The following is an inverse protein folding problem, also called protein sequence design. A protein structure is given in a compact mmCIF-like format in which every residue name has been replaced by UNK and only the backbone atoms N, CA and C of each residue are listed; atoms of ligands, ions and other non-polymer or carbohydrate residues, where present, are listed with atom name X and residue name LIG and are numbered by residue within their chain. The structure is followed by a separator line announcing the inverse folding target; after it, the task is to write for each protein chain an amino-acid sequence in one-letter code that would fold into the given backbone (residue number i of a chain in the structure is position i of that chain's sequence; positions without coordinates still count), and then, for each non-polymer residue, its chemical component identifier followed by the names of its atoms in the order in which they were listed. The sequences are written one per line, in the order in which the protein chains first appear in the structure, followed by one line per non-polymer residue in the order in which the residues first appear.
data_IF_848245883654
#
_entry.id   IF_848245883654
#
_cell.length_a   1.000
_cell.length_b   1.000
_cell.length_c   1.000
_cell.angle_alpha   90.00
_cell.angle_beta   90.00
_cell.angle_gamma   90.00
#
_symmetry.space_group_name_H-M   'P 1'
#
loop_
_entity.id
_entity.type
_entity.pdbx_description
1 polymer ?
#
# COMPACT_ATOMS: atom_id res chain seq x y z
N UNK A 1 -29.41 -22.63 12.17
CA UNK A 1 -28.09 -22.28 11.65
C UNK A 1 -27.02 -23.00 11.88
N UNK A 2 -26.91 -23.74 10.70
CA UNK A 2 -25.82 -24.88 10.52
C UNK A 2 -24.62 -24.48 11.30
N UNK A 3 -23.69 -24.96 12.23
CA UNK A 3 -22.05 -25.11 12.50
C UNK A 3 -21.17 -24.51 11.37
N UNK A 4 -21.43 -25.21 9.99
CA UNK A 4 -20.52 -25.10 8.90
C UNK A 4 -20.33 -23.88 8.67
N UNK A 5 -22.12 -22.50 8.81
CA UNK A 5 -21.40 -21.52 8.38
C UNK A 5 -20.86 -20.28 9.21
N UNK A 6 -20.62 -21.01 10.32
CA UNK A 6 -19.82 -20.27 11.36
C UNK A 6 -18.63 -20.60 10.80
N UNK A 7 -17.85 -21.42 10.39
CA UNK A 7 -16.73 -21.75 10.36
C UNK A 7 -16.17 -20.79 9.19
N UNK A 8 -16.63 -21.18 8.10
CA UNK A 8 -16.79 -20.23 7.11
C UNK A 8 -16.80 -18.75 7.01
N UNK A 9 -17.37 -18.26 7.49
CA UNK A 9 -17.58 -16.75 8.08
C UNK A 9 -16.10 -16.27 8.67
N UNK A 10 -15.70 -17.30 9.59
CA UNK A 10 -14.57 -16.89 10.68
C UNK A 10 -13.20 -16.99 10.08
N UNK A 11 -13.42 -18.12 8.80
CA UNK A 11 -12.68 -18.37 8.03
C UNK A 11 -11.93 -17.11 7.43
N UNK A 12 -12.89 -16.54 6.30
CA UNK A 12 -13.08 -15.42 5.63
C UNK A 12 -12.62 -14.18 6.46
N UNK A 13 -12.49 -13.93 7.75
CA UNK A 13 -12.98 -12.99 8.50
C UNK A 13 -11.39 -12.87 8.55
N UNK A 14 -10.56 -14.19 8.91
CA UNK A 14 -8.98 -14.24 9.20
C UNK A 14 -8.21 -14.36 8.05
N UNK A 15 -9.04 -14.35 6.47
CA UNK A 15 -8.19 -14.38 4.98
C UNK A 15 -8.39 -12.97 4.84
N UNK A 16 -9.56 -12.54 5.00
CA UNK A 16 -9.69 -10.70 5.21
C UNK A 16 -8.38 -9.67 5.65
N UNK A 17 -8.20 -10.28 6.68
CA UNK A 17 -7.23 -9.53 7.25
C UNK A 17 -5.72 -9.66 7.06
N UNK A 18 -5.40 -10.98 5.95
CA UNK A 18 -4.10 -10.84 5.35
C UNK A 18 -3.97 -9.94 4.16
N UNK A 19 -4.95 -9.22 3.84
CA UNK A 19 -5.00 -8.51 2.74
C UNK A 19 -5.18 -6.60 2.84
N UNK A 20 -4.90 -6.38 4.27
CA UNK A 20 -5.37 -4.80 4.38
C UNK A 20 -3.72 -4.04 4.99
N UNK A 21 -2.63 -4.79 5.02
CA UNK A 21 -1.21 -4.41 5.66
C UNK A 21 -0.63 -3.48 4.26
N UNK A 22 -0.64 -2.60 3.52
CA UNK A 22 0.16 -1.56 2.55
C UNK A 22 1.44 -2.11 3.24
N UNK A 23 2.28 -2.19 2.22
CA UNK A 23 3.93 -2.63 2.88
C UNK A 23 4.26 -1.71 3.96
N UNK A 24 5.02 -2.64 5.08
CA UNK A 24 5.14 -1.66 6.04
C UNK A 24 6.18 -0.78 5.93
N UNK A 25 6.46 0.68 6.52
CA UNK A 25 8.02 1.84 6.57
C UNK A 25 7.85 1.43 8.01
N UNK A 26 8.91 1.13 7.94
CA UNK A 26 10.33 1.09 9.75
C UNK A 26 10.90 2.19 9.59
N UNK A 27 11.31 2.60 10.75
CA UNK A 27 12.39 3.34 11.13
C UNK A 27 12.81 3.01 12.23
N UNK A 28 13.89 2.09 12.07
CA UNK A 28 15.23 1.25 13.30
C UNK A 28 15.87 2.28 14.12
N UNK A 29 15.80 2.05 14.86
CA UNK A 29 16.81 2.81 16.01
C UNK A 29 18.31 2.85 15.68
N UNK A 30 18.83 4.00 16.03
CA UNK A 30 20.48 3.83 16.58
C UNK A 30 21.31 3.52 17.82
N UNK A 31 20.11 3.23 18.84
CA UNK A 31 20.38 3.09 20.22
C UNK A 31 21.35 1.46 20.39
N UNK A 32 21.66 1.48 21.17
CA UNK A 32 22.34 -0.18 21.78
C UNK A 32 21.50 -1.54 21.33
N UNK A 33 21.87 -2.23 20.65
CA UNK A 33 21.20 -3.17 20.45
C UNK A 33 21.04 -4.27 20.70
N UNK A 34 19.95 -5.44 21.44
CA UNK A 34 19.94 -6.30 22.36
C UNK A 34 20.29 -7.38 21.39
N UNK A 35 20.61 -8.61 22.48
CA UNK A 35 21.37 -9.82 22.00
C UNK A 35 20.02 -10.45 21.79
N UNK A 36 19.86 -11.47 20.99
CA UNK A 36 19.36 -13.03 20.40
C UNK A 36 18.91 -13.77 22.11
N UNK A 37 17.47 -13.72 22.44
CA UNK A 37 16.95 -14.57 23.73
C UNK A 37 17.30 -13.95 24.87
N UNK A 38 17.26 -12.54 24.50
CA UNK A 38 17.90 -11.84 25.74
C UNK A 38 16.62 -11.42 26.74
N UNK A 39 16.80 -11.04 28.05
CA UNK A 39 15.34 -10.19 28.75
C UNK A 39 14.74 -9.13 28.07
N UNK A 40 15.55 -8.37 27.34
CA UNK A 40 15.10 -7.47 26.43
C UNK A 40 14.01 -7.50 25.63
N UNK A 41 14.10 -8.77 24.60
CA UNK A 41 13.38 -9.36 23.96
C UNK A 41 12.37 -10.40 24.29
N UNK A 42 12.68 -11.09 25.23
CA UNK A 42 11.12 -12.24 26.40
C UNK A 42 10.54 -10.44 26.67
N UNK A 43 10.74 -9.42 27.25
CA UNK A 43 9.92 -8.45 27.61
C UNK A 43 9.10 -8.04 26.22
N UNK A 44 10.06 -7.91 25.54
CA UNK A 44 9.10 -7.52 24.05
C UNK A 44 8.10 -8.42 23.02
N UNK A 45 8.53 -9.32 23.09
CA UNK A 45 7.47 -10.65 23.45
C UNK A 45 5.80 -10.42 24.16
N UNK A 46 6.63 -10.10 25.44
CA UNK A 46 5.19 -10.19 26.99
C UNK A 46 4.44 -8.87 26.33
N UNK A 47 4.66 -8.05 25.62
CA UNK A 47 4.27 -6.72 24.84
C UNK A 47 3.26 -7.35 24.00
N UNK A 48 3.79 -8.26 22.60
CA UNK A 48 3.30 -8.75 21.57
C UNK A 48 2.18 -9.17 21.66
N UNK A 49 2.26 -9.93 22.70
CA UNK A 49 1.12 -10.93 23.59
C UNK A 49 -0.20 -9.80 24.22
N UNK A 50 -0.13 -9.28 24.64
CA UNK A 50 -0.43 -8.26 25.44
C UNK A 50 -1.36 -6.94 24.54
N UNK A 51 -0.63 -5.98 23.92
CA UNK A 51 -0.73 -5.22 23.28
C UNK A 51 -2.48 -4.97 21.77
N UNK A 52 -2.00 -6.33 21.34
CA UNK A 52 -3.06 -6.26 20.52
C UNK A 52 -4.39 -6.32 20.82
N UNK A 53 -4.20 -6.83 22.01
CA UNK A 53 -5.91 -7.05 22.78
C UNK A 53 -5.83 -5.58 24.01
N UNK A 54 -5.29 -4.95 24.11
CA UNK A 54 -5.43 -3.97 24.90
C UNK A 54 -6.00 -2.52 23.95
N UNK A 55 -5.37 -2.51 22.86
CA UNK A 55 -5.71 -1.67 21.71
C UNK A 55 -7.39 -1.68 21.03
N UNK A 56 -7.39 -2.79 20.87
CA UNK A 56 -8.59 -3.64 20.32
C UNK A 56 -10.07 -2.99 21.48
N UNK A 57 -9.37 -3.17 22.96
CA UNK A 57 -10.84 -3.09 23.78
C UNK A 57 -10.41 -1.47 24.24
N UNK A 58 -9.12 -0.80 23.33
CA UNK A 58 -9.53 0.92 24.39
C UNK A 58 -10.32 1.62 23.09
N UNK A 59 -10.92 2.68 23.66
CA UNK A 59 -12.00 3.73 23.00
C UNK A 59 -10.84 4.25 22.38
N UNK A 60 -10.11 4.38 21.99
CA UNK A 60 -9.48 5.14 20.89
C UNK A 60 -8.40 5.00 19.99
N UNK A 61 -8.49 3.12 20.13
CA UNK A 61 -7.56 2.25 19.53
C UNK A 61 -5.93 2.93 20.12
N UNK A 62 -5.72 2.88 20.97
CA UNK A 62 -4.65 3.60 21.13
C UNK A 62 -4.16 3.14 22.64
N UNK A 63 -3.03 2.36 23.07
CA UNK A 63 -2.61 1.74 23.73
C UNK A 63 -1.02 1.94 23.76
N UNK A 64 -1.10 1.68 25.12
CA UNK A 64 0.96 1.89 25.97
C UNK A 64 0.94 1.06 26.53
N UNK A 65 2.23 0.13 27.03
CA UNK A 65 2.43 -0.38 28.23
C UNK A 65 4.39 -0.73 28.13
N UNK A 66 4.61 -0.52 29.50
CA UNK A 66 6.08 -0.90 30.01
C UNK A 66 6.18 -2.23 30.50
N UNK A 67 7.13 -3.36 30.37
CA UNK A 67 7.54 -4.36 31.14
C UNK A 67 8.93 -4.85 31.12
N UNK A 68 8.89 -4.91 31.86
CA UNK A 68 10.12 -5.30 32.79
C UNK A 68 11.02 -4.24 33.48
N UNK A 69 12.24 -3.97 34.23
CA UNK A 69 12.75 -3.26 34.65
C UNK A 69 14.30 -2.76 34.03
N UNK A 70 15.11 -2.48 34.60
CA UNK A 70 16.49 -1.49 33.61
C UNK A 70 17.33 -2.54 34.17
N UNK A 71 18.12 -3.06 32.91
CA UNK A 71 18.46 -2.55 32.03
C UNK A 71 17.54 -2.99 30.72
N UNK A 72 16.17 -3.77 31.11
CA UNK A 72 15.99 -4.89 30.17
C UNK A 72 14.27 -4.16 30.21
N UNK A 73 14.17 -2.88 30.67
CA UNK A 73 12.97 -2.50 30.58
C UNK A 73 12.39 -1.97 29.06
N UNK A 74 11.21 -2.30 28.53
CA UNK A 74 10.64 -2.28 27.28
C UNK A 74 9.32 -1.27 27.15
N UNK A 75 9.56 -0.30 26.59
CA UNK A 75 8.21 0.56 26.77
C UNK A 75 7.70 0.78 24.98
N UNK A 76 6.35 0.34 24.91
CA UNK A 76 5.72 0.22 23.93
C UNK A 76 4.41 1.52 23.87
N UNK A 77 4.92 1.78 22.56
CA UNK A 77 3.01 2.82 21.97
C UNK A 77 2.86 2.16 20.90
N UNK A 78 1.34 1.78 20.80
CA UNK A 78 0.45 1.30 19.63
C UNK A 78 -0.51 2.73 19.42
N UNK A 79 -0.84 2.94 18.22
CA UNK A 79 -1.48 3.90 17.94
C UNK A 79 -2.36 3.01 16.25
N UNK A 80 -3.96 3.05 16.26
CA UNK A 80 -4.06 2.67 14.75
C UNK A 80 -5.18 3.61 14.50
N UNK A 81 -5.19 3.55 13.21
CA UNK A 81 -6.01 4.69 12.25
C UNK A 81 -7.48 4.73 13.00
N UNK A 82 -7.85 6.24 12.98
CA UNK A 82 -8.89 6.59 14.13
C UNK A 82 -10.06 6.12 13.75
N UNK A 83 -10.22 5.64 12.03
CA UNK A 83 -11.65 4.91 11.35
C UNK A 83 -11.18 3.72 11.31
N UNK A 84 -10.26 2.91 11.94
CA UNK A 84 -10.00 1.22 11.64
C UNK A 84 -10.69 0.55 12.97
N UNK A 85 -11.50 -0.53 12.34
CA UNK A 85 -12.12 -1.42 12.98
C UNK A 85 -11.16 -2.15 14.05
N UNK A 86 -11.24 -1.96 15.60
CA UNK A 86 -11.02 -2.77 16.45
C UNK A 86 -10.45 -4.28 16.20
N UNK A 87 -10.97 -5.02 15.17
CA UNK A 87 -10.14 -6.41 15.10
C UNK A 87 -9.63 -5.98 13.84
N UNK A 88 -9.36 -5.44 12.90
CA UNK A 88 -8.18 -5.11 12.48
C UNK A 88 -7.15 -4.22 12.80
N UNK A 89 -7.30 -3.58 13.57
CA UNK A 89 -6.34 -2.85 14.45
C UNK A 89 -5.40 -3.99 15.16
N UNK A 90 -5.96 -5.04 15.97
CA UNK A 90 -5.55 -5.80 16.90
C UNK A 90 -5.07 -6.90 15.69
N UNK A 91 -4.94 -6.92 14.68
CA UNK A 91 -4.87 -7.95 13.79
C UNK A 91 -3.62 -7.09 12.91
N UNK A 92 -3.24 -5.73 12.95
CA UNK A 92 -2.30 -5.32 11.94
C UNK A 92 -1.28 -5.25 13.02
N UNK A 93 -1.60 -4.87 14.49
CA UNK A 93 -0.75 -4.48 15.56
C UNK A 93 0.32 -5.73 15.68
N UNK A 94 -0.41 -7.28 15.55
CA UNK A 94 0.24 -7.99 16.09
C UNK A 94 1.03 -8.62 15.08
N UNK A 95 0.87 -8.55 13.61
CA UNK A 95 1.35 -8.51 12.75
C UNK A 95 2.84 -7.33 12.77
N UNK A 96 2.83 -6.54 13.02
CA UNK A 96 3.42 -4.94 13.25
C UNK A 96 4.72 -5.59 14.22
N UNK A 97 4.57 -6.28 15.23
CA UNK A 97 5.32 -6.74 16.59
C UNK A 97 5.78 -7.84 16.15
N UNK A 98 5.40 -8.69 14.96
CA UNK A 98 6.20 -9.85 14.18
C UNK A 98 7.95 -9.17 13.35
N UNK A 99 7.26 -8.36 12.01
CA UNK A 99 8.03 -7.83 10.89
C UNK A 99 8.93 -6.87 11.50
N UNK A 100 8.71 -6.10 12.82
CA UNK A 100 9.59 -4.97 13.29
C UNK A 100 10.96 -5.94 13.46
N UNK A 101 10.81 -6.77 14.47
CA UNK A 101 11.84 -7.90 15.09
C UNK A 101 12.48 -8.49 13.35
N UNK A 102 11.84 -8.62 12.77
CA UNK A 102 12.68 -9.18 11.47
C UNK A 102 13.55 -7.81 10.63
N UNK A 103 12.79 -6.89 10.61
CA UNK A 103 13.17 -5.62 9.60
C UNK A 103 14.21 -4.79 10.10
N UNK A 104 14.01 -4.85 11.41
CA UNK A 104 14.87 -4.01 13.10
C UNK A 104 15.06 -4.82 14.12
N UNK A 105 15.95 -5.90 13.50
CA UNK A 105 16.74 -6.76 13.79
C UNK A 105 17.38 -6.72 15.16
N UNK A 106 16.75 -6.68 16.24
CA UNK A 106 17.89 -6.31 17.65
C UNK A 106 17.96 -4.77 18.11
N UNK A 107 17.54 -4.03 17.37
CA UNK A 107 17.13 -2.55 17.69
C UNK A 107 16.55 -2.28 19.02
N UNK A 108 17.10 -1.77 20.22
CA UNK A 108 16.10 -1.57 21.30
C UNK A 108 15.27 -0.04 20.90
N UNK A 109 14.91 0.52 19.65
CA UNK A 109 14.33 1.40 19.60
C UNK A 109 13.60 1.24 18.12
N UNK A 110 12.18 0.92 18.09
CA UNK A 110 11.92 1.13 16.31
C UNK A 110 10.67 1.54 16.38
N UNK A 111 10.04 1.81 15.72
CA UNK A 111 9.09 2.50 14.93
C UNK A 111 8.73 2.08 13.47
N UNK A 112 7.65 1.01 13.50
CA UNK A 112 6.57 0.27 12.22
C UNK A 112 5.68 0.93 11.76
N UNK A 113 5.15 1.71 10.69
CA UNK A 113 3.99 2.17 10.15
C UNK A 113 3.16 0.95 9.11
N UNK A 114 2.04 1.11 9.01
CA UNK A 114 1.30 0.46 8.13
C UNK A 114 0.07 1.39 8.21
N UNK A 115 -0.91 1.29 7.38
CA UNK A 115 -1.70 2.35 6.40
C UNK A 115 -2.84 2.09 8.32
N UNK A 116 -3.22 1.07 8.61
CA UNK A 116 -3.87 0.99 9.36
C UNK A 116 -3.64 1.07 11.15
N UNK A 117 -2.63 0.76 10.92
CA UNK A 117 -1.63 0.68 12.99
C UNK A 117 -0.63 1.42 12.56
N UNK A 118 0.27 1.77 13.72
CA UNK A 118 2.02 2.19 13.67
C UNK A 118 2.19 1.51 15.46
N UNK A 119 3.25 1.11 15.33
CA UNK A 119 4.23 0.91 16.70
C UNK A 119 5.14 1.17 17.01
N UNK A 120 5.48 1.76 18.14
CA UNK A 120 7.00 1.85 18.21
C UNK A 120 7.25 1.21 20.07
N UNK A 121 8.39 0.96 20.00
CA UNK A 121 9.06 0.30 21.55
C UNK A 121 9.99 1.24 21.33
N UNK A 122 11.02 1.31 22.66
CA UNK A 122 12.09 1.97 23.12
C UNK A 122 12.47 1.08 24.12
N UNK A 123 13.44 1.18 24.39
CA UNK A 123 14.46 0.76 25.93
C UNK A 123 14.18 1.59 26.50
N UNK A 124 13.90 2.99 26.61
CA UNK A 124 14.57 4.17 26.97
C UNK A 124 13.02 4.50 28.01
N UNK A 125 13.09 4.53 29.07
CA UNK A 125 11.75 4.82 30.10
C UNK A 125 11.02 5.92 29.85
N UNK A 126 11.54 7.17 29.90
CA UNK A 126 10.63 8.35 29.27
C UNK A 126 10.50 8.43 27.22
N UNK A 127 10.34 7.38 27.09
CA UNK A 127 10.04 7.70 25.60
C UNK A 127 8.59 7.73 25.66
N UNK A 128 7.75 7.17 26.57
CA UNK A 128 6.23 7.31 26.27
C UNK A 128 5.52 8.77 27.33
N UNK A 129 6.37 9.35 28.30
CA UNK A 129 6.45 10.87 28.25
C UNK A 129 7.15 11.72 27.21
N UNK A 130 7.80 11.43 26.50
CA UNK A 130 8.47 12.36 25.51
C UNK A 130 6.97 12.85 24.53
N UNK A 131 7.20 14.44 24.51
CA UNK A 131 6.33 14.75 22.95
C UNK A 131 7.13 15.05 21.61
N UNK A 132 7.93 14.31 21.59
CA UNK A 132 9.10 14.68 20.22
C UNK A 132 8.67 13.77 19.68
N UNK A 133 7.87 13.95 18.29
CA UNK A 133 7.52 13.43 17.32
C UNK A 133 8.67 12.04 16.55
N UNK A 134 9.27 11.25 17.27
CA UNK A 134 10.25 10.75 17.06
C UNK A 134 9.73 9.34 15.95
N UNK A 135 10.72 8.92 14.93
CA UNK A 135 10.71 7.61 14.55
C UNK A 135 10.28 8.04 12.89
N UNK A 136 10.22 9.51 12.32
CA UNK A 136 9.29 10.11 11.42
C UNK A 136 10.15 9.69 9.97
N UNK A 137 8.77 9.76 9.59
CA UNK A 137 9.48 9.28 8.30
C UNK A 137 8.45 9.54 6.63
N UNK A 138 8.92 9.90 5.81
CA UNK A 138 7.77 10.35 4.74
C UNK A 138 7.67 9.37 3.31
N UNK A 139 6.71 9.49 2.99
CA UNK A 139 6.30 8.79 1.60
C UNK A 139 5.62 9.29 0.42
N UNK A 140 6.09 9.45 -0.30
CA UNK A 140 5.06 10.05 -1.70
C UNK A 140 4.75 9.16 -2.42
N UNK A 141 3.48 9.84 -2.67
CA UNK A 141 3.16 9.10 -4.24
C UNK A 141 4.00 9.98 -5.37
N UNK A 142 4.89 8.91 -6.43
CA UNK A 142 6.05 9.14 -7.08
C UNK A 142 4.85 10.40 -8.15
N UNK A 143 3.52 10.44 -8.49
CA UNK A 143 3.21 11.19 -9.22
C UNK A 143 2.75 12.42 -9.44
N UNK A 144 3.17 13.48 -10.33
CA UNK A 144 3.19 14.95 -10.49
C UNK A 144 1.44 15.47 -10.42
N UNK A 145 1.20 15.99 -9.63
CA UNK A 145 0.44 17.43 -10.57
C UNK A 145 1.10 17.88 -11.67
N UNK A 146 -0.01 17.67 -13.27
CA UNK A 146 0.61 18.52 -13.86
C UNK A 146 -0.15 19.71 -14.98
N UNK A 147 -1.21 19.88 -13.93
CA UNK A 147 -1.51 21.27 -14.14
C UNK A 147 -1.75 22.43 -13.45
N UNK A 148 -1.35 23.43 -13.17
CA UNK A 148 -1.29 24.14 -12.07
C UNK A 148 -1.10 23.82 -10.70
N UNK A 149 0.27 23.78 -11.08
CA UNK A 149 0.80 22.61 -9.28
C UNK A 149 0.85 23.99 -8.67
N UNK A 150 1.26 24.78 -8.76
CA UNK A 150 0.81 26.06 -7.29
C UNK A 150 -0.58 26.50 -6.63
N UNK A 151 -1.58 26.03 -8.01
CA UNK A 151 -2.51 25.90 -6.96
C UNK A 151 -3.39 24.76 -6.34
N UNK A 152 -2.76 23.76 -6.83
CA UNK A 152 -2.97 22.30 -6.15
C UNK A 152 -2.05 22.15 -4.96
N UNK A 153 -1.07 22.56 -5.19
CA UNK A 153 -0.16 22.80 -3.72
C UNK A 153 -0.84 23.53 -2.03
N UNK A 154 -1.32 24.74 -2.57
CA UNK A 154 -2.00 26.09 -1.49
C UNK A 154 -3.20 24.92 -1.48
N UNK A 155 -4.34 24.07 -2.06
CA UNK A 155 -5.99 23.86 -1.97
C UNK A 155 -5.51 22.26 -1.01
N UNK A 156 -4.19 21.46 -1.38
CA UNK A 156 -3.94 20.38 -0.20
C UNK A 156 -3.44 21.02 0.73
N UNK A 157 -3.40 21.87 1.06
CA UNK A 157 -2.09 22.60 2.26
C UNK A 157 -3.45 22.96 3.43
N UNK A 158 -4.04 23.63 2.35
CA UNK A 158 -5.44 23.95 2.92
C UNK A 158 -6.66 22.98 3.44
N UNK A 159 -6.51 21.75 2.95
CA UNK A 159 -6.91 20.87 3.43
C UNK A 159 -6.63 20.00 4.39
N UNK A 160 -5.38 20.05 4.21
CA UNK A 160 -4.60 18.96 5.20
C UNK A 160 -4.62 19.80 6.85
N UNK A 161 -4.87 21.37 6.36
CA UNK A 161 -4.20 21.91 7.42
C UNK A 161 -5.99 22.26 8.50
N UNK A 162 -6.90 22.05 7.68
CA UNK A 162 -8.40 22.04 7.92
C UNK A 162 -8.92 20.54 8.58
N UNK A 163 -8.18 19.55 8.22
CA UNK A 163 -8.19 18.42 8.56
C UNK A 163 -7.29 18.34 9.99
N UNK A 164 -5.97 18.82 9.90
CA UNK A 164 -5.46 18.99 11.23
C UNK A 164 -6.26 19.48 12.37
N UNK A 165 -6.95 20.65 11.84
CA UNK A 165 -7.81 21.82 12.81
C UNK A 165 -8.83 20.98 13.74
N UNK A 166 -9.89 20.04 12.43
CA UNK A 166 -10.44 19.29 13.15
C UNK A 166 -9.92 17.78 13.71
N UNK A 167 -9.07 17.24 13.82
CA UNK A 167 -8.50 16.10 14.48
C UNK A 167 -8.19 16.63 15.60
N UNK A 168 -7.36 17.66 16.21
CA UNK A 168 -7.45 18.76 17.16
C UNK A 168 -8.45 18.70 18.40
N UNK A 169 -9.26 19.40 17.76
CA UNK A 169 -10.08 20.00 18.59
C UNK A 169 -11.92 19.57 18.30
N UNK A 170 -11.93 18.70 17.47
CA UNK A 170 -13.29 18.03 17.53
C UNK A 170 -13.22 16.79 17.53
N UNK A 171 -12.27 16.01 17.39
CA UNK A 171 -12.12 14.17 17.95
C UNK A 171 -11.49 14.07 18.73
N UNK A 172 -12.43 13.35 19.83
CA UNK A 172 -11.65 12.62 20.80
C UNK A 172 -10.52 11.25 20.43
N UNK A 173 -10.82 10.79 19.47
CA UNK A 173 -9.62 9.82 19.16
C UNK A 173 -8.38 10.57 18.51
N UNK A 174 -8.48 12.18 18.36
CA UNK A 174 -7.34 12.86 17.72
C UNK A 174 -7.21 12.39 16.60
N UNK A 175 -8.12 12.24 15.79
CA UNK A 175 -8.31 12.18 14.53
C UNK A 175 -9.44 12.89 13.75
N UNK A 176 -8.96 13.04 12.16
CA UNK A 176 -9.80 13.37 11.22
C UNK A 176 -9.70 12.97 9.90
N UNK A 177 -10.64 12.84 9.45
CA UNK A 177 -10.67 12.84 7.33
C UNK A 177 -11.27 13.95 7.06
N UNK A 178 -10.90 14.45 6.25
CA UNK A 178 -11.32 15.25 5.30
C UNK A 178 -10.89 15.00 3.51
N UNK A 179 -11.81 15.50 2.94
CA UNK A 179 -12.29 15.33 1.22
C UNK A 179 -12.29 16.92 0.86
N UNK A 180 -11.43 17.50 -0.41
CA UNK A 180 -11.72 18.65 -0.63
C UNK A 180 -12.01 18.25 -2.92
N UNK A 181 -13.00 19.20 -3.15
CA UNK A 181 -13.25 19.13 -4.46
C UNK A 181 -12.60 20.54 -4.61
N UNK A 182 -11.34 20.08 -5.51
CA UNK A 182 -10.51 21.10 -6.22
C UNK A 182 -11.38 22.48 -7.05
N UNK A 183 -12.10 21.54 -7.75
CA UNK A 183 -13.13 22.46 -9.37
C UNK A 183 -11.84 22.02 -10.38
N UNK A 184 -11.84 22.18 -11.23
CA UNK A 184 -11.65 22.97 -12.93
C UNK A 184 -10.64 21.14 -13.07
N UNK A 185 -9.94 21.04 -13.51
CA UNK A 185 -9.22 19.58 -13.92
C UNK A 185 -8.52 18.78 -12.84
N UNK A 186 -8.38 19.38 -11.82
CA UNK A 186 -7.78 18.25 -10.65
C UNK A 186 -8.84 17.22 -9.69
N UNK A 187 -8.18 16.37 -9.98
CA UNK A 187 -9.18 15.48 -9.25
C UNK A 187 -9.45 15.61 -7.57
N UNK A 188 -10.62 14.80 -7.31
CA UNK A 188 -10.52 15.41 -5.77
C UNK A 188 -9.77 14.92 -5.08
N UNK A 189 -9.20 15.27 -3.72
CA UNK A 189 -8.22 15.02 -2.78
C UNK A 189 -8.72 14.77 -1.54
N UNK A 190 -8.33 13.59 -0.90
CA UNK A 190 -8.27 13.22 0.36
C UNK A 190 -7.69 13.11 1.20
N UNK A 191 -7.52 13.56 2.86
CA UNK A 191 -6.97 13.22 3.99
C UNK A 191 -7.49 12.73 5.05
N UNK A 192 -6.22 12.44 5.99
CA UNK A 192 -6.73 12.55 7.33
C UNK A 192 -4.91 12.70 7.91
N UNK A 193 -5.44 13.32 9.25
CA UNK A 193 -4.35 13.72 10.45
C UNK A 193 -5.00 13.09 11.48
N UNK A 194 -3.96 12.63 12.36
CA UNK A 194 -3.83 12.24 13.32
C UNK A 194 -2.97 12.58 14.86
N UNK A 195 -3.20 12.63 16.14
CA UNK A 195 -2.38 12.45 16.65
C UNK A 195 -2.23 11.26 17.71
N UNK A 196 -1.62 10.94 18.99
CA UNK A 196 -1.72 10.34 19.89
C UNK A 196 -2.68 10.95 20.60
N UNK A 197 -3.93 10.03 21.37
CA UNK A 197 -5.11 10.46 21.46
C UNK A 197 -5.01 11.21 23.64
N UNK A 198 -3.30 10.72 24.01
CA UNK A 198 -2.72 11.37 25.30
C UNK A 198 -2.27 12.99 25.20
N UNK A 199 -2.46 13.17 23.96
CA UNK A 199 -1.67 14.85 23.51
C UNK A 199 -2.61 16.03 23.66
N UNK A 200 -2.47 17.05 24.60
CA UNK A 200 -4.01 17.71 24.54
C UNK A 200 -4.41 18.58 23.12
N UNK A 201 -5.36 18.95 22.93
CA UNK A 201 -5.74 19.83 21.64
C UNK A 201 -4.54 20.41 21.03
N UNK A 202 -3.87 21.34 21.57
CA UNK A 202 -3.03 22.52 21.60
C UNK A 202 -1.59 21.84 20.95
N UNK A 203 -1.05 20.30 21.48
CA UNK A 203 0.05 19.71 21.28
C UNK A 203 0.12 19.22 20.15
N UNK A 204 -1.56 17.88 20.06
CA UNK A 204 -1.68 17.45 18.66
C UNK A 204 -1.74 19.00 17.58
N UNK A 205 -2.20 19.80 17.64
CA UNK A 205 -2.06 20.74 16.78
C UNK A 205 -0.61 21.08 16.25
N UNK A 206 0.14 21.65 17.29
CA UNK A 206 1.56 21.88 17.17
C UNK A 206 2.25 21.33 16.64
N UNK A 207 2.37 19.79 17.07
CA UNK A 207 2.77 18.05 16.40
C UNK A 207 3.01 18.16 14.65
N UNK A 208 0.91 18.44 14.33
CA UNK A 208 0.65 18.63 13.27
C UNK A 208 0.90 19.55 12.25
N UNK A 209 1.29 20.92 12.94
CA UNK A 209 1.44 22.24 12.01
C UNK A 209 2.86 21.88 11.85
N UNK A 210 4.08 21.29 12.77
CA UNK A 210 5.21 20.84 12.73
C UNK A 210 5.58 20.45 11.19
N UNK A 211 4.47 19.12 11.10
CA UNK A 211 4.81 18.36 9.94
C UNK A 211 4.63 19.26 8.87
N UNK A 212 3.05 19.79 8.92
CA UNK A 212 2.42 20.54 7.29
C UNK A 212 3.32 21.73 6.82
N UNK A 213 4.22 22.14 7.89
CA UNK A 213 5.46 22.95 7.58
C UNK A 213 6.40 22.67 6.43
N UNK A 214 6.57 21.41 6.54
CA UNK A 214 7.59 20.62 5.63
C UNK A 214 7.20 20.50 4.45
N UNK A 215 5.83 20.14 4.16
CA UNK A 215 4.99 20.32 3.23
C UNK A 215 5.79 20.54 1.96
N UNK A 216 6.21 21.79 1.97
CA UNK A 216 6.37 22.53 0.40
C UNK A 216 8.07 22.00 -0.05
N UNK A 217 8.50 21.21 0.86
CA UNK A 217 9.83 20.74 0.85
C UNK A 217 10.09 18.89 0.15
N UNK A 218 9.26 18.53 0.65
CA UNK A 218 8.59 17.21 1.04
C UNK A 218 8.08 16.41 -0.34
N UNK A 219 6.62 17.42 -0.38
CA UNK A 219 5.64 17.09 -1.35
C UNK A 219 5.34 18.16 -2.57
N UNK A 220 6.34 18.73 -2.68
CA UNK A 220 5.89 19.60 -3.85
C UNK A 220 5.65 18.89 -4.82
N UNK A 221 4.42 19.72 -5.61
CA UNK A 221 4.19 19.05 -7.34
C UNK A 221 3.51 17.93 -6.42
N UNK A 222 3.28 17.19 -5.41
CA UNK A 222 3.36 15.49 -5.33
C UNK A 222 1.72 15.21 -5.27
N UNK A 223 1.21 14.49 -6.28
CA UNK A 223 -0.77 14.71 -5.65
C UNK A 223 -1.01 13.50 -4.81
N UNK A 224 0.04 12.92 -3.93
CA UNK A 224 -0.11 12.54 -2.54
C UNK A 224 1.04 12.52 -1.77
N UNK A 225 1.18 12.58 -0.44
CA UNK A 225 2.18 12.50 0.40
C UNK A 225 1.81 11.85 2.10
N UNK A 226 2.48 11.29 2.78
CA UNK A 226 2.59 11.20 4.06
C UNK A 226 3.44 11.68 4.47
N UNK A 227 3.85 12.11 5.95
CA UNK A 227 4.35 12.71 6.94
C UNK A 227 3.81 11.57 8.18
N UNK A 228 4.71 10.45 8.45
CA UNK A 228 4.77 9.40 9.44
C UNK A 228 5.79 9.87 10.97
N UNK A 229 5.07 9.56 12.16
CA UNK A 229 5.65 9.77 13.00
C UNK A 229 5.24 9.21 14.30
N UNK A 230 5.59 9.06 15.68
CA UNK A 230 5.00 8.36 16.53
C UNK A 230 3.56 8.84 17.39
N UNK A 231 3.73 10.30 17.38
CA UNK A 231 2.76 11.24 17.97
C UNK A 231 1.90 11.59 17.07
N UNK A 232 2.20 12.25 16.02
CA UNK A 232 1.07 12.32 14.94
C UNK A 232 1.98 12.38 13.60
N UNK A 233 0.92 12.36 12.80
CA UNK A 233 0.71 12.00 11.32
C UNK A 233 -0.06 12.34 10.60
N UNK A 234 0.14 12.75 9.24
CA UNK A 234 -1.01 12.99 8.49
C UNK A 234 -0.73 11.94 7.23
N UNK A 235 -1.90 12.26 5.93
CA UNK A 235 -1.75 12.04 4.70
C UNK A 235 -2.29 12.32 3.88
N UNK A 236 -2.25 13.05 2.43
CA UNK A 236 -3.10 13.09 1.47
C UNK A 236 -2.67 12.35 0.42
N UNK A 237 -4.02 11.81 -0.31
CA UNK A 237 -4.01 11.36 -2.17
C UNK A 237 -5.14 11.89 -2.86
N UNK A 238 -4.77 11.47 -4.13
CA UNK A 238 -6.36 12.42 -5.55
C UNK A 238 -7.10 10.81 -5.26
N UNK A 239 -6.69 9.80 -4.68
CA UNK A 239 -8.04 8.73 -4.58
C UNK A 239 -8.54 8.37 -3.44
N UNK A 240 -9.61 7.62 -2.54
CA UNK A 240 -10.32 7.42 -1.28
C UNK A 240 -9.17 5.93 -0.53
N UNK A 241 -8.66 6.15 0.47
CA UNK A 241 -8.25 5.33 1.60
C UNK A 241 -8.84 5.36 2.80
N UNK A 242 -10.20 6.06 3.01
CA UNK A 242 -10.53 6.10 4.42
C UNK A 242 -11.88 4.90 4.51
N UNK A 243 -11.40 4.49 5.63
CA UNK A 243 -12.62 3.44 5.67
C UNK A 243 -13.39 3.79 6.51
N UNK A 244 -13.51 5.47 7.19
CA UNK A 244 -14.71 6.27 8.00
C UNK A 244 -15.24 7.04 7.13
N UNK A 245 -16.56 8.00 7.48
CA UNK A 245 -17.03 8.92 7.30
C UNK A 245 -16.07 9.79 6.50
N UNK A 246 -16.07 11.10 6.23
CA UNK A 246 -16.03 12.34 5.70
C UNK A 246 -15.78 12.97 6.85
N UNK A 247 -15.12 13.71 7.74
CA UNK A 247 -15.49 14.70 8.78
C UNK A 247 -15.20 16.37 8.16
N UNK A 248 -14.56 16.54 7.18
CA UNK A 248 -13.61 17.60 6.74
C UNK A 248 -14.44 17.68 5.65
N UNK A 249 -15.18 18.73 4.58
CA UNK A 249 -15.46 19.14 3.57
C UNK A 249 -15.12 20.47 3.07
N UNK A 250 -13.98 20.54 2.12
CA UNK A 250 -13.53 22.01 1.38
C UNK A 250 -14.01 22.01 -0.21
N UNK A 251 -15.39 22.85 -0.49
CA UNK A 251 -15.60 23.06 -1.69
C UNK A 251 -14.61 23.68 -2.20
N UNK A 252 -15.17 23.98 -3.52
CA UNK A 252 -14.21 24.40 -5.13
C UNK A 252 -14.56 25.99 -4.56
N UNK A 253 -13.80 26.73 -4.05
CA UNK A 253 -14.61 28.34 -4.74
C UNK A 253 -14.97 28.31 -5.80
N UNK A 254 -15.94 29.76 -5.07
CA UNK A 254 -17.38 29.32 -6.50
C UNK A 254 -16.62 29.84 -7.67
N UNK A 255 -16.32 29.20 -8.92
CA UNK A 255 -15.64 30.01 -10.12
C UNK A 255 -16.48 31.16 -10.13
N UNK A 256 -16.25 32.34 -10.72
CA UNK A 256 -16.84 33.47 -11.03
C UNK A 256 -17.79 32.64 -12.35
N UNK A 257 -19.29 32.96 -11.61
CA UNK A 257 -20.60 32.26 -12.60
C UNK A 257 -20.29 32.90 -13.96
N UNK A 258 -20.17 32.34 -15.03
CA UNK A 258 -20.63 32.44 -16.40
C UNK A 258 -21.97 32.33 -16.40
N UNK A 259 -22.86 33.68 -17.17
CA UNK A 259 -24.18 34.62 -16.64
C UNK A 259 -24.61 33.26 -17.46
N UNK A 260 -26.08 33.63 -17.09
CA UNK A 260 -26.72 32.53 -17.25
C UNK A 260 -27.74 32.75 -18.88
N UNK A 261 -27.68 32.12 -19.48
CA UNK A 261 -28.14 32.04 -20.67
C UNK A 261 -29.95 32.74 -20.64
N UNK A 262 -29.87 33.87 -21.71
CA UNK A 262 -31.69 34.24 -21.23
C UNK A 262 -32.50 33.79 -21.86
N UNK A 263 -33.71 34.09 -21.23
CA UNK A 263 -35.00 33.16 -20.94
C UNK A 263 -35.72 34.15 -22.31
N UNK A 264 -36.05 32.80 -23.38
CA UNK A 264 -36.74 33.45 -24.78
C UNK A 264 -37.75 33.18 -24.49
N UNK A 265 -39.17 33.79 -25.46
CA UNK A 265 -40.58 33.92 -25.08
C UNK A 265 -41.12 33.01 -25.94
N UNK A 266 -42.64 32.80 -25.23
CA UNK A 266 -43.40 31.42 -24.89
C UNK A 266 -44.32 31.37 -26.64
N UNK A 267 -44.43 30.55 -27.10
CA UNK A 267 -45.74 30.68 -28.06
C UNK A 267 -46.72 29.29 -28.14
N UNK A 268 -47.60 29.30 -27.90
CA UNK A 268 -48.38 28.70 -27.48
C UNK A 268 -49.08 27.77 -28.92
N UNK A 269 -49.22 26.25 -28.66
CA UNK A 269 -49.59 25.43 -30.15
C UNK A 269 -51.46 24.36 -29.35
N UNK A 270 -51.98 24.38 -29.96
CA UNK A 270 -53.01 23.74 -29.44
C UNK A 270 -53.14 22.21 -29.49
N UNK A 271 -54.38 21.61 -28.25
CA UNK A 271 -54.79 20.37 -28.42
C UNK A 271 -54.07 19.39 -28.89
N UNK A 272 -54.10 18.24 -27.77
CA UNK A 272 -54.36 16.76 -28.16
C UNK A 272 -55.11 16.07 -27.46
N UNK A 273 -55.92 15.58 -27.93
CA UNK A 273 -57.08 15.12 -27.49
C UNK A 273 -56.61 13.49 -26.56
N UNK A 274 -57.24 13.55 -25.44
CA UNK A 274 -57.30 12.29 -24.73
C UNK A 274 -57.97 11.00 -25.06
N UNK A 275 -56.58 10.43 -25.07
CA UNK A 275 -57.06 8.51 -25.27
C UNK A 275 -56.76 7.74 -24.06
N UNK A 276 -57.50 7.45 -23.36
CA UNK A 276 -57.60 5.84 -22.45
C UNK A 276 -56.58 4.82 -23.14
N UNK A 277 -55.27 4.39 -22.02
CA UNK A 277 -55.20 3.12 -22.45
C UNK A 277 -54.85 2.77 -21.02
N UNK A 278 -55.81 1.61 -20.34
CA UNK A 278 -55.41 0.90 -19.05
C UNK A 278 -54.09 0.11 -19.52
N UNK A 279 -52.70 0.35 -18.52
CA UNK A 279 -52.01 -0.45 -18.77
C UNK A 279 -51.77 -1.48 -17.86
N UNK A 280 -51.92 -3.22 -17.96
CA UNK A 280 -52.14 -4.05 -17.09
C UNK A 280 -50.29 -4.16 -16.70
N UNK A 281 -50.27 -4.06 -15.36
CA UNK A 281 -49.07 -4.13 -14.70
C UNK A 281 -48.35 -5.11 -14.64
N UNK A 282 -49.10 -6.49 -14.45
CA UNK A 282 -48.38 -8.00 -13.92
C UNK A 282 -47.65 -8.85 -14.91
N UNK A 283 -47.67 -8.85 -15.82
CA UNK A 283 -47.15 -9.68 -16.73
C UNK A 283 -45.82 -9.63 -16.84
N UNK A 284 -44.89 -8.21 -16.80
CA UNK A 284 -43.21 -7.87 -17.41
C UNK A 284 -42.48 -8.35 -16.71
N UNK A 285 -42.88 -7.99 -15.45
CA UNK A 285 -42.11 -8.76 -14.03
C UNK A 285 -42.05 -10.01 -14.24
N UNK A 286 -42.46 -10.77 -14.54
CA UNK A 286 -42.45 -12.03 -14.69
C UNK A 286 -41.37 -12.56 -15.75
N UNK A 287 -41.78 -11.82 -17.11
CA UNK A 287 -40.63 -12.22 -18.27
C UNK A 287 -39.00 -12.42 -17.70
N UNK A 288 -38.96 -11.13 -16.95
CA UNK A 288 -37.27 -11.03 -16.66
C UNK A 288 -36.89 -11.20 -15.02
N UNK A 289 -37.92 -11.48 -14.54
CA UNK A 289 -37.35 -12.12 -13.24
C UNK A 289 -37.49 -13.70 -12.77
N UNK A 290 -37.83 -13.87 -13.88
CA UNK A 290 -37.64 -15.71 -13.68
C UNK A 290 -36.84 -16.28 -14.79
N UNK A 291 -36.26 -15.87 -16.15
CA UNK A 291 -35.16 -16.33 -16.54
C UNK A 291 -34.05 -15.90 -15.54
N UNK A 292 -33.69 -14.66 -15.03
CA UNK A 292 -32.51 -14.44 -14.14
C UNK A 292 -32.54 -15.32 -13.15
N UNK A 293 -33.85 -15.30 -12.43
CA UNK A 293 -33.55 -16.67 -11.23
C UNK A 293 -32.71 -18.09 -11.98
N UNK A 294 -33.27 -18.59 -12.82
CA UNK A 294 -32.96 -19.54 -13.53
C UNK A 294 -31.42 -19.71 -13.41
N UNK A 295 -31.30 -19.13 -14.09
CA UNK A 295 -29.74 -18.27 -14.51
C UNK A 295 -28.73 -18.42 -13.42
N UNK A 296 -29.31 -17.88 -12.22
CA UNK A 296 -28.74 -18.00 -11.19
C UNK A 296 -28.40 -19.54 -10.30
N UNK A 297 -29.63 -19.90 -10.29
CA UNK A 297 -29.83 -21.64 -9.70
C UNK A 297 -29.04 -22.46 -10.80
N UNK A 298 -28.87 -22.40 -12.08
CA UNK A 298 -28.12 -23.19 -13.47
C UNK A 298 -26.62 -23.19 -12.87
N UNK A 299 -26.46 -21.23 -12.67
CA UNK A 299 -24.69 -21.41 -12.43
C UNK A 299 -24.33 -21.59 -10.85
N UNK A 300 -25.20 -21.95 -10.22
CA UNK A 300 -24.70 -22.30 -8.58
C UNK A 300 -24.71 -23.63 -8.70
N UNK A 301 -25.37 -24.58 -9.82
CA UNK A 301 -25.75 -26.18 -9.67
C UNK A 301 -24.88 -26.51 -10.62
N UNK A 302 -24.10 -25.52 -11.84
CA UNK A 302 -23.09 -25.80 -12.05
C UNK A 302 -21.62 -25.69 -11.11
N UNK A 303 -21.56 -24.76 -10.74
CA UNK A 303 -20.48 -24.46 -9.20
C UNK A 303 -20.68 -25.78 -8.58
N UNK A 304 -21.09 -26.07 -7.80
CA UNK A 304 -21.45 -27.40 -7.52
C UNK A 304 -21.25 -28.37 -7.71
N UNK A 305 -21.42 -28.83 -8.96
CA UNK A 305 -21.40 -29.90 -9.85
C UNK A 305 -19.81 -30.03 -9.82
N UNK A 306 -19.58 -28.85 -10.57
CA UNK A 306 -17.81 -28.60 -10.84
C UNK A 306 -17.12 -29.10 -9.26
N UNK A 307 -17.29 -28.57 -8.46
CA UNK A 307 -16.67 -28.40 -6.99
C UNK A 307 -16.95 -30.65 -6.70
N UNK A 308 -17.95 -30.97 -6.94
CA UNK A 308 -18.51 -32.15 -6.54
C UNK A 308 -17.76 -33.31 -7.12
N UNK A 309 -17.90 -32.73 -8.14
CA UNK A 309 -16.83 -33.80 -9.52
C UNK A 309 -15.40 -33.72 -9.45
N UNK A 310 -15.08 -32.54 -8.49
CA UNK A 310 -13.64 -32.80 -8.54
C UNK A 310 -12.91 -33.15 -6.66
N UNK A 311 -13.99 -33.13 -5.94
CA UNK A 311 -14.16 -33.94 -4.77
C UNK A 311 -14.35 -35.49 -4.76
N UNK A 312 -15.18 -35.57 -5.93
CA UNK A 312 -15.55 -37.38 -6.40
C UNK A 312 -14.30 -37.94 -7.07
N UNK A 313 -13.46 -37.77 -7.08
CA UNK A 313 -11.92 -38.06 -7.90
C UNK A 313 -12.00 -39.12 -6.65
N UNK A 314 -11.52 -40.46 -6.74
CA UNK A 314 -11.78 -41.43 -5.98
C UNK A 314 -10.20 -41.58 -6.14
N UNK A 315 -9.34 -41.32 -4.95
CA UNK A 315 -7.56 -41.62 -4.75
C UNK A 315 -7.53 -42.71 -5.75
N UNK A 316 -7.13 -42.86 -6.69
CA UNK A 316 -6.03 -43.96 -7.13
C UNK A 316 -4.45 -43.55 -6.81
N UNK A 317 -3.64 -44.40 -6.63
CA UNK A 317 -2.17 -43.50 -5.90
C UNK A 317 -1.12 -43.80 -6.82
N UNK A 318 -0.76 -42.36 -6.44
CA UNK A 318 0.89 -42.41 -6.64
C UNK A 318 1.11 -40.86 -6.80
N UNK A 319 1.85 -40.63 -5.80
CA UNK A 319 2.98 -39.91 -6.17
C UNK A 319 2.81 -38.36 -5.57
N UNK A 320 3.01 -37.76 -4.23
CA UNK A 320 3.31 -36.04 -4.43
C UNK A 320 2.44 -34.83 -4.53
N UNK A 321 2.31 -34.01 -3.55
CA UNK A 321 1.33 -32.54 -3.70
C UNK A 321 2.87 -31.89 -3.82
N UNK A 322 2.34 -31.17 -5.02
CA UNK A 322 2.84 -29.88 -5.46
C UNK A 322 1.59 -28.46 -5.11
N UNK A 323 1.68 -27.54 -4.74
CA UNK A 323 2.46 -26.34 -5.85
C UNK A 323 2.84 -25.03 -4.71
N UNK A 324 3.09 -25.25 -3.69
CA UNK A 324 3.81 -23.81 -3.06
C UNK A 324 5.37 -23.50 -2.57
N UNK A 325 6.12 -24.53 -2.90
CA UNK A 325 7.40 -24.69 -2.54
C UNK A 325 8.43 -24.41 -3.84
N UNK A 326 7.86 -24.42 -4.86
CA UNK A 326 8.54 -24.14 -6.26
C UNK A 326 8.30 -23.01 -7.15
N UNK A 327 7.83 -21.93 -6.80
CA UNK A 327 7.84 -20.64 -6.49
C UNK A 327 8.58 -20.13 -5.95
N UNK A 328 9.17 -20.44 -4.61
CA UNK A 328 10.40 -19.62 -3.93
C UNK A 328 11.55 -20.69 -4.62
N UNK A 329 11.63 -22.10 -4.58
CA UNK A 329 12.54 -22.89 -5.10
C UNK A 329 12.95 -22.41 -6.88
N UNK A 330 12.14 -21.98 -7.84
CA UNK A 330 12.65 -21.42 -8.80
C UNK A 330 13.13 -19.96 -8.78
N UNK A 331 12.87 -19.11 -7.71
CA UNK A 331 14.03 -18.41 -7.75
C UNK A 331 15.25 -18.00 -7.16
N UNK A 332 15.25 -19.10 -5.96
CA UNK A 332 16.80 -19.64 -5.49
C UNK A 332 17.50 -19.83 -6.43
N UNK A 333 16.89 -21.27 -7.35
CA UNK A 333 17.49 -21.41 -8.52
C UNK A 333 18.16 -20.35 -9.80
N UNK A 334 18.12 -19.09 -9.58
CA UNK A 334 18.00 -17.76 -10.27
C UNK A 334 19.19 -16.70 -9.88
N UNK A 335 19.05 -17.11 -8.68
CA UNK A 335 20.23 -15.90 -8.24
C UNK A 335 21.39 -16.17 -9.09
N UNK A 336 22.11 -15.00 -8.97
CA UNK A 336 23.13 -15.30 -9.84
C UNK A 336 24.41 -13.82 -8.97
N UNK A 337 25.73 -14.42 -8.44
CA UNK A 337 26.08 -13.91 -7.42
C UNK A 337 26.49 -12.62 -7.86
N UNK A 338 26.96 -11.37 -7.60
CA UNK A 338 27.34 -10.10 -8.31
C UNK A 338 28.58 -10.14 -8.81
N UNK A 339 29.68 -11.16 -8.25
CA UNK A 339 30.96 -11.25 -8.51
C UNK A 339 30.89 -12.17 -10.08
N UNK A 340 30.47 -12.55 -10.20
CA UNK A 340 30.09 -13.82 -11.59
C UNK A 340 29.86 -12.58 -12.41
N UNK A 341 28.54 -11.79 -12.04
CA UNK A 341 28.33 -10.48 -13.38
C UNK A 341 29.22 -9.39 -13.23
N UNK A 342 29.66 -9.27 -12.19
CA UNK A 342 30.83 -8.48 -12.33
C UNK A 342 32.06 -8.67 -13.14
N UNK A 343 32.47 -9.89 -12.93
CA UNK A 343 33.49 -10.83 -13.43
C UNK A 343 33.34 -10.65 -15.43
N UNK A 344 32.07 -10.90 -15.42
CA UNK A 344 31.41 -11.41 -16.83
C UNK A 344 31.31 -10.01 -17.70
N UNK A 345 31.14 -8.77 -17.06
CA UNK A 345 30.66 -7.53 -17.54
C UNK A 345 31.71 -6.76 -17.95
N UNK A 346 33.14 -7.33 -17.05
CA UNK A 346 34.43 -6.48 -17.25
C UNK A 346 34.54 -5.10 -15.75
N UNK A 347 33.79 -5.26 -14.98
CA UNK A 347 32.99 -4.34 -13.99
C UNK A 347 32.13 -3.45 -14.32
N UNK A 348 30.97 -4.05 -14.96
CA UNK A 348 30.11 -2.99 -15.72
C UNK A 348 31.33 -1.63 -15.95
N UNK A 349 31.81 -2.16 -17.07
CA UNK A 349 32.59 -1.34 -17.82
C UNK A 349 31.80 -0.72 -19.30
N UNK A 350 32.31 0.79 -19.44
CA UNK A 350 31.16 1.59 -20.74
C UNK A 350 31.76 1.00 -21.90
N UNK A 351 32.71 0.35 -22.26
CA UNK A 351 32.86 -0.25 -23.24
C UNK A 351 32.26 -1.66 -23.66
N UNK A 352 31.52 -2.16 -22.72
CA UNK A 352 30.49 -3.23 -22.59
C UNK A 352 28.86 -3.13 -22.74
N UNK A 353 28.94 -1.40 -22.02
CA UNK A 353 27.58 -0.91 -22.66
C UNK A 353 26.68 -1.01 -23.75
N UNK A 354 25.65 -1.62 -23.73
CA UNK A 354 24.47 -1.92 -24.81
C UNK A 354 23.69 -0.60 -25.21
N UNK A 355 23.21 0.14 -23.72
CA UNK A 355 22.15 1.15 -24.16
C UNK A 355 22.17 1.46 -22.40
N UNK A 356 21.33 2.64 -22.23
CA UNK A 356 21.02 3.36 -20.94
C UNK A 356 19.73 3.92 -21.75
N UNK A 357 18.45 4.31 -20.66
CA UNK A 357 17.56 4.80 -20.46
C UNK A 357 16.96 4.83 -19.10
N UNK A 358 15.06 5.07 -18.66
CA UNK A 358 14.97 5.68 -17.51
C UNK A 358 15.11 4.24 -16.65
N UNK A 359 15.26 3.18 -17.11
CA UNK A 359 14.85 2.50 -16.47
C UNK A 359 16.64 1.38 -16.26
N UNK A 360 17.34 2.58 -16.35
CA UNK A 360 19.14 2.01 -16.24
C UNK A 360 19.57 1.40 -17.19
N UNK A 361 20.57 1.43 -17.08
CA UNK A 361 22.09 0.86 -17.84
C UNK A 361 22.12 -0.88 -18.12
N UNK A 362 22.00 -1.36 -19.91
CA UNK A 362 22.31 -2.19 -19.87
C UNK A 362 23.57 -3.16 -20.40
N UNK A 363 24.63 -4.02 -20.01
CA UNK A 363 26.28 -4.29 -20.24
C UNK A 363 25.68 -5.66 -20.62
N UNK A 364 26.65 -5.59 -21.38
CA UNK A 364 26.98 -7.16 -21.94
C UNK A 364 27.76 -7.68 -21.34
N UNK A 365 27.54 -8.95 -21.23
CA UNK A 365 28.90 -9.65 -20.39
C UNK A 365 29.01 -11.14 -21.02
N UNK A 366 30.01 -11.60 -20.69
CA UNK A 366 30.05 -13.59 -21.03
C UNK A 366 30.04 -14.39 -19.69
N UNK A 367 29.69 -15.48 -19.82
CA UNK A 367 29.43 -16.06 -18.59
C UNK A 367 30.86 -17.34 -18.57
N UNK A 368 30.66 -17.85 -17.41
CA UNK A 368 31.71 -18.62 -17.51
C UNK A 368 32.18 -19.80 -18.26
N UNK A 369 30.64 -20.38 -18.28
CA UNK A 369 30.33 -21.03 -19.44
C UNK A 369 30.12 -20.91 -20.85
N UNK A 370 30.36 -19.69 -21.38
CA UNK A 370 30.30 -19.19 -22.48
C UNK A 370 29.20 -18.20 -22.59
N UNK A 371 28.43 -18.58 -22.45
CA UNK A 371 26.82 -17.53 -22.61
C UNK A 371 26.86 -16.49 -22.59
N UNK A 372 26.70 -15.60 -23.75
CA UNK A 372 26.56 -14.26 -24.37
C UNK A 372 24.90 -13.70 -23.03
N UNK A 373 25.32 -12.74 -22.23
CA UNK A 373 24.12 -11.93 -21.73
C UNK A 373 24.13 -10.86 -21.59
N UNK A 374 22.68 -10.29 -21.48
CA UNK A 374 22.64 -8.65 -21.52
C UNK A 374 22.24 -8.79 -19.81
N UNK A 375 23.43 -8.06 -18.56
CA UNK A 375 22.94 -7.41 -17.80
C UNK A 375 22.15 -6.34 -17.65
N UNK A 376 21.13 -5.78 -17.09
CA UNK A 376 19.87 -5.03 -17.11
C UNK A 376 20.73 -4.63 -15.49
N UNK A 377 21.35 -3.29 -15.50
CA UNK A 377 22.00 -2.60 -13.54
C UNK A 377 20.07 -1.40 -13.59
N UNK A 378 19.28 -1.96 -12.72
CA UNK A 378 18.44 -0.66 -12.33
C UNK A 378 19.19 0.43 -11.45
N UNK A 379 18.41 1.35 -11.92
CA UNK A 379 18.75 2.60 -10.72
C UNK A 379 18.96 2.27 -9.82
N UNK A 380 19.57 3.08 -9.13
CA UNK A 380 20.02 2.91 -7.14
C UNK A 380 18.98 3.91 -6.74
N UNK A 381 18.91 5.11 -7.35
CA UNK A 381 17.32 5.88 -7.13
C UNK A 381 15.85 5.58 -7.82
N UNK A 382 15.36 4.71 -6.59
CA UNK A 382 14.15 4.69 -6.60
C UNK A 382 13.29 3.34 -6.45
N UNK A 383 12.07 3.36 -5.91
CA UNK A 383 11.01 2.50 -6.02
C UNK A 383 10.77 2.21 -7.46
N UNK A 384 11.33 2.32 -8.41
CA UNK A 384 11.43 2.11 -9.54
C UNK A 384 11.81 0.64 -9.70
N UNK A 385 13.06 0.27 -9.53
CA UNK A 385 13.62 -0.57 -9.14
C UNK A 385 13.20 -1.71 -8.48
N UNK A 386 12.37 -1.54 -7.56
CA UNK A 386 11.95 -2.49 -7.28
C UNK A 386 10.82 -3.10 -7.82
N UNK A 387 9.68 -1.88 -7.75
CA UNK A 387 8.37 -2.50 -8.34
C UNK A 387 8.56 -2.97 -10.03
N UNK A 388 10.43 -2.60 -10.79
CA UNK A 388 10.49 -3.31 -11.89
C UNK A 388 11.07 -4.55 -12.11
N UNK A 389 12.08 -4.77 -10.87
CA UNK A 389 12.53 -6.57 -10.25
C UNK A 389 11.15 -7.13 -9.98
N UNK A 390 10.00 -6.80 -9.46
CA UNK A 390 8.71 -7.52 -8.76
C UNK A 390 8.16 -7.55 -10.12
N UNK A 391 8.02 -6.37 -11.18
CA UNK A 391 7.14 -6.93 -12.91
C UNK A 391 7.71 -7.99 -13.05
N UNK A 392 8.93 -7.64 -13.22
CA UNK A 392 9.94 -8.54 -14.02
C UNK A 392 9.97 -10.16 -13.64
N UNK A 393 10.38 -10.44 -12.45
CA UNK A 393 10.20 -11.75 -11.68
C UNK A 393 8.48 -12.03 -11.24
N UNK A 394 7.43 -11.64 -11.89
CA UNK A 394 5.96 -11.82 -11.83
C UNK A 394 5.88 -12.16 -13.11
N UNK A 395 6.58 -11.93 -14.39
CA UNK A 395 6.69 -12.05 -15.59
C UNK A 395 7.47 -13.83 -15.67
N UNK A 396 8.50 -13.75 -15.07
CA UNK A 396 9.02 -15.46 -15.25
C UNK A 396 8.29 -16.48 -14.89
N UNK A 397 7.42 -16.09 -13.64
CA UNK A 397 6.07 -17.29 -13.40
C UNK A 397 4.93 -17.59 -14.21
N UNK A 398 5.43 -16.72 -15.13
CA UNK A 398 3.79 -16.76 -16.34
C UNK A 398 4.26 -16.67 -17.90
N UNK A 399 5.67 -16.58 -18.52
CA UNK A 399 5.83 -15.85 -19.90
C UNK A 399 6.92 -16.57 -19.91
N UNK A 400 6.91 -18.09 -20.80
CA UNK A 400 8.12 -18.62 -21.31
C UNK A 400 7.20 -18.54 -23.38
N UNK A 401 7.69 -17.49 -23.82
CA UNK A 401 6.83 -17.69 -25.18
C UNK A 401 8.57 -17.31 -26.21
N UNK A 402 8.55 -18.18 -27.53
CA UNK A 402 9.53 -18.06 -28.67
C UNK A 402 9.58 -17.10 -28.97
N UNK A 403 8.48 -15.96 -28.68
CA UNK A 403 9.22 -14.39 -29.29
C UNK A 403 9.22 -13.43 -28.10
N UNK A 404 9.86 -13.57 -26.46
CA UNK A 404 10.05 -13.23 -26.04
C UNK A 404 11.42 -13.27 -25.44
N UNK A 405 12.01 -12.28 -24.74
CA UNK A 405 13.68 -12.47 -24.14
C UNK A 405 13.71 -12.82 -23.16
N UNK A 406 14.09 -14.44 -23.17
CA UNK A 406 14.10 -15.43 -21.78
C UNK A 406 14.93 -14.59 -20.42
N UNK A 407 14.26 -14.19 -19.61
CA UNK A 407 15.49 -13.91 -18.42
C UNK A 407 15.86 -15.16 -17.59
N UNK A 408 17.52 -14.95 -17.36
CA UNK A 408 18.40 -16.27 -17.52
C UNK A 408 18.25 -16.26 -15.55
N UNK A 409 18.63 -14.80 -15.04
CA UNK A 409 18.73 -14.75 -13.43
C UNK A 409 18.35 -13.06 -12.94
N UNK A 410 18.83 -13.22 -11.58
CA UNK A 410 18.29 -12.16 -11.04
C UNK A 410 20.26 -11.86 -10.22
N UNK A 411 20.05 -10.74 -9.14
CA UNK A 411 21.09 -10.78 -8.40
C UNK A 411 20.43 -9.50 -7.59
N UNK A 412 20.99 -9.70 -6.36
CA UNK A 412 19.89 -8.95 -5.26
C UNK A 412 21.18 -8.56 -4.56
N UNK A 413 22.21 -7.99 -4.31
CA UNK A 413 23.69 -8.39 -3.58
C UNK A 413 23.52 -7.42 -3.27
N UNK A 414 24.30 -6.32 -2.28
CA UNK A 414 25.26 -4.84 -1.88
C UNK A 414 24.56 -3.77 -2.77
N UNK A 415 23.35 -3.72 -2.44
CA UNK A 415 22.30 -2.59 -3.05
C UNK A 415 22.39 -2.53 -4.46
N UNK A 416 22.53 -3.74 -5.44
CA UNK A 416 22.34 -3.40 -6.59
C UNK A 416 21.72 -4.43 -6.93
N UNK A 417 20.70 -3.80 -7.68
CA UNK A 417 19.52 -4.79 -8.29
C UNK A 417 19.93 -4.93 -10.08
N UNK A 418 19.99 -6.40 -9.96
CA UNK A 418 20.16 -6.70 -11.63
C UNK A 418 19.05 -7.56 -12.26
N UNK A 419 18.88 -7.52 -13.37
CA UNK A 419 18.15 -8.72 -14.10
C UNK A 419 19.23 -9.18 -15.55
N UNK A 420 19.11 -10.11 -15.78
CA UNK A 420 20.23 -10.92 -16.58
C UNK A 420 19.05 -11.79 -17.34
N UNK A 421 19.37 -11.22 -18.64
CA UNK A 421 18.75 -11.65 -19.88
C UNK A 421 19.39 -12.41 -21.18
N UNK A 422 19.03 -13.15 -21.87
CA UNK A 422 20.09 -13.84 -22.80
C UNK A 422 20.44 -12.59 -23.64
N UNK A 423 21.40 -12.66 -24.60
CA UNK A 423 21.72 -11.93 -25.61
C UNK A 423 20.91 -11.80 -26.93
N UNK A 424 20.55 -10.76 -27.15
CA UNK A 424 19.94 -10.75 -28.67
C UNK A 424 20.77 -10.33 -29.55
N UNK A 425 21.01 -11.03 -30.78
CA UNK A 425 22.10 -9.89 -31.44
C UNK A 425 21.51 -9.01 -32.41
N UNK A 426 20.49 -8.96 -32.37
CA UNK A 426 19.87 -7.82 -33.71
C UNK A 426 19.32 -6.74 -33.04
N UNK A 427 19.85 -6.17 -31.96
CA UNK A 427 19.16 -5.16 -31.13
C UNK A 427 18.12 -4.75 -31.32
N UNK A 428 17.64 -3.85 -30.80
CA UNK A 428 15.85 -3.52 -30.59
C UNK A 428 15.14 -3.58 -31.80
N UNK A 429 13.92 -3.85 -31.72
CA UNK A 429 12.97 -3.77 -32.80
C UNK A 429 12.74 -2.22 -33.27
N UNK A 430 12.70 -1.12 -32.84
CA UNK A 430 12.42 -0.29 -32.40
C UNK A 430 13.85 0.32 -33.91
N UNK A 431 14.86 -0.51 -33.55
CA UNK A 431 16.31 0.37 -34.55
C UNK A 431 15.87 -0.32 -36.23
N UNK A 432 15.06 -1.69 -36.33
CA UNK A 432 14.63 -2.34 -36.94
C UNK A 432 13.81 -1.63 -38.01
N UNK A 433 12.29 -0.97 -36.60
CA UNK A 433 11.38 -0.73 -37.77
C UNK A 433 12.23 0.94 -37.84
N UNK A 434 12.23 1.91 -37.30
CA UNK A 434 12.40 3.49 -37.54
C UNK A 434 14.01 4.00 -38.38
N UNK A 435 14.77 2.92 -37.94
CA UNK A 435 16.62 3.05 -38.40
C UNK A 435 17.17 4.18 -37.57
N UNK A 436 18.08 4.12 -37.29
CA UNK A 436 19.09 5.24 -36.78
C UNK A 436 18.90 6.70 -37.71
N UNK A 437 18.33 7.70 -37.06
CA UNK A 437 19.07 9.05 -37.39
C UNK A 437 20.19 9.88 -37.63
#
# INVERSE_FOLDING_TARGET
MSPLAVVVTSLAVVLLARCAAAYPWQVCGTAANFTANSTYQANLGLLAAALPRNISSSPDLFATAVVGAAPDQVSALALCRGDANATACSGCLAMAFQDVQNQCAYDKDAAIYYDPCALYYSSNATSLSSLDNVGRTNRINNQNVTSDPGRFNRQVAALVNATADHAAYNSTRRYASGEADLGGQFPRVYSWAQCTPDLTPARCRGCLAGLIAGMPRRFTDRVGGRSLGVRCSYRYETYSFLDGPVMVRLAAPPSSAAPAPAVGPTVPTPGAVAGERKFIVTATVLVIVLPTIAALVIINLLVWLCIWRRMRRPQAGATQPYSSRENMESVESMLIDISTLRAATGGFAESNKLGQGGFGAVYKGTLPDGDEIAVKRLAKSSTQGVGELTNELLLVAKLQHKNLVRLIGVCLEQEERLLVYELVPNRSLDKILFGTK
#
